data_IF_379535740459
#
_entry.id   IF_379535740459
#
_cell.length_a   1.000
_cell.length_b   1.000
_cell.length_c   1.000
_cell.angle_alpha   90.00
_cell.angle_beta   90.00
_cell.angle_gamma   90.00
#
_symmetry.space_group_name_H-M   'P 1'
#
loop_
_entity.id
_entity.type
_entity.pdbx_description
1 polymer ?
#
# COMPACT_ATOMS: atom_id res chain seq x y z
N UNK A 1 -50.37 -27.79 37.86
CA UNK A 1 -49.38 -28.45 36.81
C UNK A 1 -48.73 -27.89 36.27
N UNK A 2 -47.54 -27.97 36.94
CA UNK A 2 -46.35 -28.70 36.31
C UNK A 2 -45.53 -28.34 35.10
N UNK A 3 -44.43 -27.57 35.11
CA UNK A 3 -43.25 -27.94 34.71
C UNK A 3 -43.01 -27.93 33.30
N UNK A 4 -41.63 -27.71 32.77
CA UNK A 4 -40.15 -27.37 33.03
C UNK A 4 -39.71 -26.24 32.63
N UNK A 5 -38.83 -25.94 33.65
CA UNK A 5 -37.49 -25.09 33.40
C UNK A 5 -36.55 -26.17 32.68
N UNK A 6 -35.83 -25.86 31.82
CA UNK A 6 -33.96 -26.66 31.81
C UNK A 6 -33.34 -25.05 31.47
N UNK A 7 -31.89 -24.99 31.96
CA UNK A 7 -31.42 -24.51 31.78
C UNK A 7 -29.67 -25.47 31.68
N UNK A 8 -28.61 -25.20 30.63
CA UNK A 8 -27.83 -25.87 30.56
C UNK A 8 -26.47 -24.80 30.15
N UNK A 9 -26.06 -23.99 31.30
CA UNK A 9 -24.11 -24.10 31.49
C UNK A 9 -23.10 -24.78 30.99
N UNK A 10 -22.32 -24.42 30.37
CA UNK A 10 -20.66 -25.10 30.42
C UNK A 10 -19.99 -24.24 29.93
N UNK A 11 -18.74 -23.92 31.05
CA UNK A 11 -18.13 -22.88 31.69
C UNK A 11 -16.80 -23.61 31.08
N UNK A 12 -15.80 -22.68 30.44
CA UNK A 12 -14.51 -22.63 30.51
C UNK A 12 -13.41 -23.90 30.46
N UNK A 13 -12.08 -23.66 29.87
CA UNK A 13 -10.81 -23.97 30.47
C UNK A 13 -9.31 -23.63 29.80
N UNK A 14 -9.48 -22.22 29.89
CA UNK A 14 -7.62 -22.15 29.20
C UNK A 14 -6.70 -22.82 30.66
N UNK A 15 -5.54 -22.99 29.36
CA UNK A 15 -4.60 -23.33 30.48
C UNK A 15 -3.19 -23.19 29.13
N UNK A 16 -2.72 -22.30 29.87
CA UNK A 16 -1.02 -21.86 29.13
C UNK A 16 0.26 -23.54 30.33
N UNK A 17 1.24 -23.62 29.69
CA UNK A 17 2.42 -23.59 30.47
C UNK A 17 3.69 -24.18 29.94
N UNK A 18 4.36 -23.82 29.62
CA UNK A 18 6.14 -23.34 29.46
C UNK A 18 6.96 -25.04 30.11
N UNK A 19 7.70 -25.14 29.40
CA UNK A 19 8.41 -26.26 30.66
C UNK A 19 9.68 -26.86 29.43
N UNK A 20 10.97 -26.22 29.66
CA UNK A 20 12.29 -26.75 29.45
C UNK A 20 12.69 -27.92 29.58
N UNK A 21 13.25 -29.04 29.37
CA UNK A 21 14.25 -29.80 30.50
C UNK A 21 15.36 -30.32 29.14
N UNK A 22 16.53 -30.13 29.22
CA UNK A 22 17.88 -30.57 28.41
C UNK A 22 18.40 -31.65 29.52
N UNK A 23 18.45 -33.11 29.00
CA UNK A 23 19.41 -33.37 29.73
C UNK A 23 20.36 -34.83 28.58
N UNK A 24 21.69 -34.52 28.75
CA UNK A 24 22.97 -36.12 28.38
C UNK A 24 23.61 -35.91 30.07
N UNK A 25 24.49 -37.10 29.89
CA UNK A 25 24.24 -38.48 29.36
C UNK A 25 24.60 -39.12 30.64
N UNK A 26 25.31 -40.07 30.58
CA UNK A 26 26.74 -40.78 30.87
C UNK A 26 26.49 -42.71 30.54
N UNK A 27 27.53 -43.42 30.22
CA UNK A 27 28.53 -44.36 29.81
C UNK A 27 27.88 -45.84 30.45
N UNK A 28 28.36 -46.99 30.29
CA UNK A 28 29.03 -48.14 30.74
C UNK A 28 29.13 -49.06 29.22
N UNK A 29 30.49 -49.59 29.03
CA UNK A 29 31.19 -50.25 28.30
C UNK A 29 30.65 -51.91 29.49
N UNK A 30 30.27 -52.97 28.94
CA UNK A 30 31.28 -54.45 29.09
C UNK A 30 31.45 -54.82 27.38
N UNK A 31 33.14 -55.34 27.47
CA UNK A 31 33.88 -56.68 26.71
C UNK A 31 33.66 -57.41 27.16
N UNK A 32 33.73 -58.70 26.19
CA UNK A 32 33.80 -59.64 26.11
C UNK A 32 34.73 -60.30 24.17
N UNK A 33 36.10 -60.21 24.91
CA UNK A 33 36.83 -60.78 23.69
C UNK A 33 36.68 -62.80 23.64
N UNK A 34 36.52 -62.86 22.32
CA UNK A 34 37.56 -64.42 21.88
C UNK A 34 37.84 -64.31 20.58
N UNK A 35 39.48 -63.85 20.30
CA UNK A 35 40.11 -64.34 19.18
C UNK A 35 40.02 -65.45 18.68
N UNK A 36 39.98 -66.11 17.38
CA UNK A 36 40.67 -66.72 16.92
C UNK A 36 40.84 -66.30 15.12
N UNK A 37 42.51 -66.48 14.60
CA UNK A 37 43.32 -66.32 13.56
C UNK A 37 43.12 -67.31 12.64
N UNK A 38 43.55 -67.22 11.50
CA UNK A 38 44.06 -67.19 10.55
C UNK A 38 43.49 -67.31 9.15
N UNK A 39 43.96 -66.75 8.09
CA UNK A 39 44.78 -66.69 7.05
C UNK A 39 44.61 -65.75 6.16
N UNK A 40 46.01 -64.62 5.71
CA UNK A 40 45.99 -63.42 4.87
C UNK A 40 46.85 -64.35 3.91
N UNK A 41 46.58 -64.28 2.38
CA UNK A 41 47.39 -64.45 1.39
C UNK A 41 47.62 -62.49 0.61
N UNK A 42 48.79 -61.84 1.40
CA UNK A 42 49.28 -60.76 0.92
C UNK A 42 49.54 -60.63 -0.85
N UNK A 43 48.06 -59.77 -1.73
CA UNK A 43 48.87 -59.63 -3.07
C UNK A 43 48.38 -57.75 -3.10
N UNK A 44 49.12 -57.32 -3.16
CA UNK A 44 49.00 -55.87 -3.65
C UNK A 44 48.50 -55.55 -5.04
N UNK A 45 47.55 -55.53 -5.13
CA UNK A 45 46.93 -54.39 -6.58
C UNK A 45 46.46 -53.06 -6.11
N UNK A 46 47.29 -52.01 -6.07
CA UNK A 46 47.18 -50.29 -5.80
C UNK A 46 46.52 -49.86 -6.97
N UNK A 47 45.26 -49.42 -6.81
CA UNK A 47 44.75 -48.20 -7.56
C UNK A 47 43.44 -48.65 -8.37
N UNK A 48 42.86 -48.98 -7.62
CA UNK A 48 41.41 -49.30 -7.80
C UNK A 48 39.86 -48.86 -7.29
N UNK A 49 39.99 -47.74 -6.98
CA UNK A 49 39.08 -47.20 -6.09
C UNK A 49 38.25 -46.37 -6.94
N UNK A 50 37.57 -47.12 -8.03
CA UNK A 50 37.49 -45.92 -9.00
C UNK A 50 36.22 -44.76 -8.50
N UNK A 51 37.60 -43.88 -8.38
CA UNK A 51 36.83 -42.56 -7.97
C UNK A 51 35.50 -42.13 -9.31
N UNK A 52 34.22 -42.76 -9.09
CA UNK A 52 33.41 -42.35 -9.65
C UNK A 52 32.41 -41.70 -9.04
N UNK A 53 32.84 -39.83 -8.73
CA UNK A 53 32.30 -38.90 -7.85
C UNK A 53 32.65 -38.02 -8.85
N UNK A 54 31.49 -36.98 -9.23
CA UNK A 54 31.46 -35.87 -10.27
C UNK A 54 32.09 -35.55 -11.09
N UNK A 55 32.04 -35.73 -12.58
CA UNK A 55 31.45 -34.69 -13.21
C UNK A 55 30.59 -34.79 -14.18
N UNK A 56 29.10 -35.12 -14.09
CA UNK A 56 27.98 -34.82 -14.96
C UNK A 56 27.09 -34.69 -13.84
N UNK A 57 26.58 -32.94 -13.75
CA UNK A 57 25.72 -32.70 -13.58
C UNK A 57 24.45 -33.10 -15.29
N UNK A 58 23.28 -33.69 -14.32
CA UNK A 58 22.71 -34.41 -15.21
C UNK A 58 22.15 -33.15 -15.63
N UNK A 59 22.21 -33.32 -17.40
CA UNK A 59 21.84 -31.80 -18.12
C UNK A 59 20.51 -31.63 -17.50
N UNK A 60 20.19 -30.85 -17.14
CA UNK A 60 18.95 -30.12 -17.24
C UNK A 60 17.78 -29.71 -18.38
N UNK A 61 16.55 -30.82 -18.12
CA UNK A 61 16.04 -30.59 -19.39
C UNK A 61 15.21 -29.49 -19.86
N UNK A 62 15.36 -28.55 -21.54
CA UNK A 62 15.27 -27.82 -21.10
C UNK A 62 13.46 -27.44 -21.09
N UNK A 63 12.62 -28.21 -20.67
CA UNK A 63 11.55 -28.06 -19.66
C UNK A 63 11.62 -27.17 -18.11
N UNK A 64 12.73 -28.41 -17.75
CA UNK A 64 12.85 -28.02 -16.74
C UNK A 64 13.26 -26.45 -16.16
N UNK A 65 14.23 -25.99 -17.20
CA UNK A 65 15.04 -24.68 -17.21
C UNK A 65 13.86 -23.57 -17.49
N UNK A 66 12.81 -24.32 -18.02
CA UNK A 66 11.75 -23.09 -18.39
C UNK A 66 11.26 -22.64 -16.72
N UNK A 67 10.27 -23.94 -16.36
CA UNK A 67 9.77 -24.44 -15.60
C UNK A 67 10.52 -23.44 -14.54
N UNK A 68 12.02 -23.63 -14.40
CA UNK A 68 12.89 -22.85 -13.24
C UNK A 68 12.62 -21.41 -13.56
N UNK A 69 12.93 -20.95 -15.12
CA UNK A 69 13.06 -19.77 -15.01
C UNK A 69 11.69 -18.31 -14.94
N UNK A 70 10.32 -19.21 -15.39
CA UNK A 70 9.18 -19.06 -14.90
C UNK A 70 9.06 -18.48 -13.50
N UNK A 71 9.49 -19.64 -12.85
CA UNK A 71 9.45 -19.79 -10.84
C UNK A 71 9.96 -18.29 -10.70
N UNK A 72 11.81 -18.71 -11.36
CA UNK A 72 12.73 -17.34 -10.54
C UNK A 72 11.84 -16.10 -11.29
N UNK A 73 11.41 -15.95 -12.05
CA UNK A 73 10.90 -14.42 -12.38
C UNK A 73 9.39 -14.30 -11.55
N UNK A 74 8.90 -15.12 -11.57
CA UNK A 74 7.58 -14.81 -10.15
C UNK A 74 8.05 -14.28 -9.38
N UNK A 75 9.43 -15.20 -8.73
CA UNK A 75 10.08 -14.66 -7.28
C UNK A 75 10.53 -13.50 -7.53
N UNK A 76 10.57 -12.80 -8.09
CA UNK A 76 11.22 -11.38 -8.40
C UNK A 76 10.57 -10.55 -8.56
N UNK A 77 9.33 -11.08 -9.24
CA UNK A 77 8.02 -10.08 -9.50
C UNK A 77 7.72 -10.08 -7.76
N UNK A 78 6.95 -10.93 -7.16
CA UNK A 78 6.40 -10.92 -5.95
C UNK A 78 7.40 -10.34 -5.00
N UNK A 79 8.78 -10.16 -5.18
CA UNK A 79 9.69 -9.33 -4.15
C UNK A 79 9.14 -8.15 -4.44
N UNK A 80 9.40 -7.47 -5.43
CA UNK A 80 8.96 -5.99 -5.76
C UNK A 80 7.43 -5.59 -5.36
N UNK A 81 6.90 -6.70 -5.54
CA UNK A 81 5.38 -5.92 -5.09
C UNK A 81 5.47 -6.33 -3.74
N UNK A 82 6.09 -7.07 -2.92
CA UNK A 82 6.00 -6.60 -1.20
C UNK A 82 6.46 -5.83 -0.92
N UNK A 83 7.48 -5.15 -1.77
CA UNK A 83 8.18 -3.91 -1.21
C UNK A 83 7.16 -2.20 -1.66
N UNK A 84 6.25 -2.44 -2.76
CA UNK A 84 5.46 -1.72 -2.69
C UNK A 84 4.12 -1.92 -2.17
N UNK A 85 3.54 -3.06 -2.00
CA UNK A 85 2.43 -2.97 -0.96
C UNK A 85 2.83 -2.64 0.91
N UNK A 86 4.15 -3.24 1.29
CA UNK A 86 4.51 -2.87 2.33
C UNK A 86 5.00 -0.92 2.75
N UNK A 87 5.37 -0.88 1.68
CA UNK A 87 5.34 1.07 1.43
C UNK A 87 3.86 1.65 1.45
N UNK A 88 3.03 1.41 0.68
CA UNK A 88 1.58 1.82 0.97
C UNK A 88 1.02 0.95 2.03
N UNK A 89 1.43 -0.28 2.53
CA UNK A 89 0.67 -0.22 4.00
C UNK A 89 0.61 0.02 5.37
N UNK A 90 2.33 1.00 5.32
CA UNK A 90 2.86 1.98 6.37
C UNK A 90 1.88 3.08 5.81
N UNK A 91 1.36 3.75 5.12
CA UNK A 91 0.76 4.89 4.59
C UNK A 91 -0.55 4.72 5.82
N UNK A 92 -1.57 3.65 5.97
CA UNK A 92 -2.49 3.30 6.65
C UNK A 92 -2.08 4.03 8.38
N UNK A 93 -1.49 3.45 8.83
CA UNK A 93 -1.19 3.94 10.21
C UNK A 93 -0.18 5.50 10.04
N UNK A 94 0.01 5.53 9.32
CA UNK A 94 0.38 7.70 9.16
C UNK A 94 -0.63 7.70 8.77
N UNK A 95 -1.98 7.68 8.10
CA UNK A 95 -3.25 8.40 8.42
C UNK A 95 -4.27 7.97 9.22
N UNK A 96 -4.19 7.04 10.23
CA UNK A 96 -4.58 6.62 11.50
C UNK A 96 -4.07 8.05 12.71
N UNK A 97 -2.88 7.64 12.55
CA UNK A 97 -2.33 8.69 13.83
C UNK A 97 -2.51 10.32 13.54
N UNK A 98 -2.55 10.78 12.17
CA UNK A 98 -2.53 11.65 12.11
C UNK A 98 -4.11 12.27 12.15
N UNK A 99 -5.10 11.45 12.06
CA UNK A 99 -6.23 11.72 12.02
C UNK A 99 -6.76 11.56 13.43
N UNK A 100 -6.48 10.77 14.13
CA UNK A 100 -6.48 10.97 15.49
C UNK A 100 -5.97 11.77 16.15
N UNK A 101 -4.20 12.43 16.15
CA UNK A 101 -4.15 13.56 16.52
C UNK A 101 -5.22 14.92 16.27
N UNK A 102 -5.18 15.28 14.95
CA UNK A 102 -6.51 16.04 14.45
C UNK A 102 -7.70 16.18 15.30
N UNK A 103 -7.60 14.66 15.39
CA UNK A 103 -9.43 14.55 16.55
C UNK A 103 -8.92 15.10 18.58
N UNK A 104 -7.85 14.71 18.64
CA UNK A 104 -7.61 15.18 19.75
C UNK A 104 -7.26 16.96 19.81
N UNK A 105 -6.92 17.85 18.39
CA UNK A 105 -6.66 19.25 18.73
C UNK A 105 -8.00 19.49 18.43
N UNK A 106 -8.94 18.95 17.19
CA UNK A 106 -10.27 19.32 17.45
C UNK A 106 -11.24 19.63 18.89
N UNK A 107 -10.89 17.94 19.70
CA UNK A 107 -11.16 18.30 20.95
C UNK A 107 -11.27 19.05 21.92
N UNK A 108 -9.76 19.31 22.29
CA UNK A 108 -8.82 20.62 22.82
C UNK A 108 -9.82 22.20 22.40
N UNK A 109 -9.77 21.93 21.43
CA UNK A 109 -10.41 23.48 20.87
C UNK A 109 -12.06 23.55 21.25
N UNK A 110 -12.75 22.37 21.58
CA UNK A 110 -14.18 22.57 21.45
C UNK A 110 -14.31 22.69 23.42
N UNK A 111 -13.22 22.44 24.05
CA UNK A 111 -13.24 22.71 25.49
C UNK A 111 -13.07 24.43 25.68
N UNK A 112 -12.44 24.89 24.77
CA UNK A 112 -12.76 26.20 25.01
C UNK A 112 -13.58 27.03 24.28
N UNK A 113 -14.61 26.82 24.45
CA UNK A 113 -16.34 27.00 23.99
C UNK A 113 -16.51 27.85 25.53
N UNK A 114 -17.29 29.10 25.06
CA UNK A 114 -17.57 30.05 26.15
C UNK A 114 -19.06 29.06 26.95
N UNK A 115 -19.03 29.93 27.99
CA UNK A 115 -20.41 29.82 28.75
C UNK A 115 -21.54 29.95 28.16
N UNK A 116 -21.62 31.06 27.08
CA UNK A 116 -22.61 31.43 25.93
C UNK A 116 -22.74 30.51 24.68
N UNK A 117 -21.98 29.48 25.18
CA UNK A 117 -22.05 28.27 23.52
C UNK A 117 -21.24 28.99 22.67
N UNK A 118 -20.95 30.31 22.32
CA UNK A 118 -20.12 30.71 21.47
C UNK A 118 -18.50 30.65 21.37
N UNK A 119 -18.20 30.19 20.42
CA UNK A 119 -16.43 30.41 19.84
C UNK A 119 -15.97 31.63 19.91
N UNK A 120 -14.84 31.79 20.46
CA UNK A 120 -14.55 32.97 20.37
C UNK A 120 -13.40 32.88 18.55
N UNK A 121 -13.49 33.70 18.75
CA UNK A 121 -12.62 34.66 16.64
C UNK A 121 -11.63 33.26 16.61
N UNK A 122 -10.37 34.10 17.56
CA UNK A 122 -9.56 32.87 17.54
C UNK A 122 -9.62 31.30 17.22
N UNK A 123 -10.71 30.90 17.94
CA UNK A 123 -10.94 29.62 17.83
C UNK A 123 -11.16 29.07 16.40
N UNK A 124 -11.92 30.05 15.60
CA UNK A 124 -12.44 29.96 14.10
C UNK A 124 -11.18 30.25 13.08
N UNK A 125 -10.36 30.73 13.50
CA UNK A 125 -9.14 30.80 12.83
C UNK A 125 -7.67 29.10 13.06
N UNK A 126 -8.37 28.65 14.25
CA UNK A 126 -7.46 27.75 14.58
C UNK A 126 -7.93 26.26 13.90
N UNK A 127 -9.47 26.32 13.96
CA UNK A 127 -10.15 25.31 13.46
C UNK A 127 -9.64 24.85 11.45
N UNK A 128 -9.57 26.47 10.87
CA UNK A 128 -9.52 26.05 9.82
C UNK A 128 -8.31 25.35 8.94
N UNK A 129 -7.14 25.58 9.79
CA UNK A 129 -5.46 24.32 9.41
C UNK A 129 -6.77 23.16 9.68
N UNK A 130 -6.27 23.07 10.90
CA UNK A 130 -7.26 21.23 11.17
C UNK A 130 -8.23 20.92 10.04
N UNK A 131 -9.00 21.31 9.80
CA UNK A 131 -10.26 21.03 8.41
C UNK A 131 -9.73 20.75 7.11
N UNK A 132 -8.33 21.92 6.94
CA UNK A 132 -7.92 21.70 5.14
C UNK A 132 -7.19 20.42 5.41
N UNK A 133 -6.21 20.19 6.98
CA UNK A 133 -5.65 18.68 7.05
C UNK A 133 -6.49 17.57 6.69
N UNK A 134 -7.84 17.95 7.38
CA UNK A 134 -8.99 16.52 7.63
C UNK A 134 -9.06 16.35 5.55
N UNK A 135 -9.19 17.70 5.11
CA UNK A 135 -9.75 16.98 3.45
C UNK A 135 -8.54 16.98 2.80
N UNK A 136 -6.55 16.87 2.87
CA UNK A 136 -5.75 16.70 2.47
C UNK A 136 -5.90 14.79 2.92
N UNK A 137 -5.99 14.81 3.67
CA UNK A 137 -5.83 13.03 4.30
C UNK A 137 -7.23 12.42 3.51
N UNK A 138 -8.39 13.32 3.70
CA UNK A 138 -9.05 12.10 2.98
C UNK A 138 -9.30 12.18 1.48
N UNK A 139 -8.11 12.77 0.68
CA UNK A 139 -8.17 13.24 -0.72
C UNK A 139 -7.12 11.62 -0.52
N UNK A 140 -6.07 11.59 0.32
CA UNK A 140 -5.04 10.82 0.06
C UNK A 140 -5.42 9.73 0.68
N UNK A 141 -6.48 9.26 1.46
CA UNK A 141 -6.67 8.45 1.86
C UNK A 141 -7.91 7.28 0.10
N UNK A 142 -8.74 8.52 -0.16
CA UNK A 142 -9.17 8.05 -1.35
C UNK A 142 -8.16 7.62 -2.53
N UNK A 143 -6.99 8.52 -2.59
CA UNK A 143 -5.73 7.61 -3.64
C UNK A 143 -5.31 6.64 -3.56
N UNK A 144 -5.03 6.63 -1.60
CA UNK A 144 -4.62 4.64 -1.32
C UNK A 144 -5.39 4.16 -1.86
N UNK A 145 -6.93 3.96 -1.84
CA UNK A 145 -8.06 3.01 -2.06
C UNK A 145 -7.67 2.76 -3.47
N UNK A 146 -7.70 3.09 -4.26
CA UNK A 146 -7.39 3.42 -5.93
C UNK A 146 -6.17 2.80 -5.72
N UNK A 147 -5.17 2.99 -5.03
CA UNK A 147 -3.75 1.60 -5.04
C UNK A 147 -4.09 0.74 -4.58
N UNK A 148 -5.36 0.67 -3.67
CA UNK A 148 -4.89 -0.75 -2.82
C UNK A 148 -5.80 -1.74 -4.44
N UNK A 149 -7.00 -1.12 -4.83
CA UNK A 149 -7.18 -1.99 -6.34
C UNK A 149 -6.49 -1.97 -7.42
N UNK A 150 -5.57 -1.78 -7.47
CA UNK A 150 -4.50 -2.25 -8.06
C UNK A 150 -3.80 -3.39 -7.56
N UNK A 151 -3.39 -3.37 -6.40
CA UNK A 151 -2.46 -4.17 -5.65
C UNK A 151 -3.22 -5.71 -5.69
N UNK A 152 -4.33 -5.48 -5.66
CA UNK A 152 -4.96 -6.48 -5.11
C UNK A 152 -5.52 -7.30 -7.05
N UNK A 153 -5.30 -6.50 -8.02
CA UNK A 153 -5.92 -6.97 -8.89
C UNK A 153 -4.02 -7.62 -9.74
N UNK A 154 -3.02 -7.35 -9.16
CA UNK A 154 -1.89 -7.50 -9.44
C UNK A 154 -1.91 -9.13 -8.64
N UNK A 155 -2.16 -8.77 -7.09
CA UNK A 155 -2.53 -10.15 -6.64
C UNK A 155 -2.76 -11.76 -7.24
N UNK A 156 -4.46 -10.98 -8.02
CA UNK A 156 -4.97 -12.41 -8.60
C UNK A 156 -3.98 -12.45 -10.04
N UNK A 157 -3.49 -11.72 -10.38
CA UNK A 157 -2.74 -12.19 -11.71
C UNK A 157 -1.56 -12.83 -11.09
N UNK A 158 -1.15 -12.82 -10.12
CA UNK A 158 0.02 -13.58 -9.97
C UNK A 158 -0.55 -15.08 -9.39
N UNK A 159 -1.42 -15.09 -8.47
CA UNK A 159 -1.72 -16.24 -8.63
C UNK A 159 -2.48 -17.13 -9.26
N UNK A 160 -3.01 -16.99 -10.51
CA UNK A 160 -3.33 -16.91 -11.60
C UNK A 160 -2.06 -17.55 -12.48
N UNK A 161 -0.93 -16.61 -12.64
CA UNK A 161 0.49 -17.26 -13.15
C UNK A 161 0.81 -18.70 -12.24
N UNK A 162 0.88 -18.51 -11.39
CA UNK A 162 1.17 -19.68 -10.24
C UNK A 162 0.30 -20.95 -10.38
N UNK A 163 -1.01 -20.77 -10.66
CA UNK A 163 -1.66 -21.90 -11.57
C UNK A 163 -1.34 -22.58 -12.71
N UNK A 164 -1.22 -21.49 -13.63
CA UNK A 164 -0.50 -21.96 -14.92
C UNK A 164 0.82 -22.81 -15.09
N UNK A 165 1.59 -22.34 -14.16
CA UNK A 165 3.06 -23.32 -13.76
C UNK A 165 2.49 -24.35 -12.97
N UNK A 166 1.84 -24.48 -12.33
CA UNK A 166 1.66 -25.89 -11.65
C UNK A 166 1.07 -26.25 -12.06
N UNK A 167 -0.04 -26.50 -13.94
CA UNK A 167 -0.55 -26.90 -14.33
C UNK A 167 0.45 -27.23 -15.54
N UNK A 168 1.89 -26.63 -15.87
CA UNK A 168 2.50 -26.90 -16.57
C UNK A 168 3.70 -28.34 -16.02
N UNK A 169 3.96 -27.70 -14.55
CA UNK A 169 4.57 -29.31 -13.98
C UNK A 169 3.81 -30.09 -14.35
N UNK A 170 2.35 -30.30 -14.09
CA UNK A 170 1.69 -31.54 -13.97
C UNK A 170 1.23 -31.88 -15.36
N UNK A 171 2.00 -31.34 -16.28
CA UNK A 171 1.84 -31.77 -17.80
C UNK A 171 2.88 -32.37 -17.92
N UNK A 172 4.15 -31.89 -17.51
CA UNK A 172 5.44 -31.83 -17.83
C UNK A 172 6.01 -33.33 -17.25
N UNK A 173 5.23 -33.61 -16.29
CA UNK A 173 5.40 -34.73 -15.18
C UNK A 173 4.71 -36.15 -15.89
N UNK A 174 3.39 -35.79 -16.70
CA UNK A 174 2.77 -36.68 -17.67
C UNK A 174 3.83 -37.24 -18.61
N UNK A 175 4.27 -36.30 -19.65
CA UNK A 175 4.41 -36.49 -20.93
C UNK A 175 5.67 -37.19 -20.65
N UNK A 176 6.94 -37.27 -19.55
CA UNK A 176 7.88 -37.53 -18.96
C UNK A 176 7.73 -38.81 -18.40
N UNK A 177 6.68 -39.02 -18.40
CA UNK A 177 6.33 -41.27 -17.65
C UNK A 177 5.96 -41.65 -19.21
N UNK A 178 5.45 -40.77 -20.57
CA UNK A 178 5.06 -41.32 -21.95
C UNK A 178 5.90 -41.46 -22.90
N UNK A 179 7.64 -40.54 -22.39
CA UNK A 179 8.40 -40.66 -23.38
C UNK A 179 9.93 -41.82 -22.74
N UNK A 180 10.32 -42.59 -23.54
CA UNK A 180 11.05 -43.40 -22.18
C UNK A 180 12.61 -43.03 -21.83
N UNK A 181 12.54 -41.55 -22.26
CA UNK A 181 13.78 -41.05 -20.94
C UNK A 181 12.98 -40.07 -20.27
N UNK A 182 13.70 -40.21 -19.17
CA UNK A 182 13.30 -39.34 -18.22
C UNK A 182 13.70 -37.76 -18.17
N UNK A 183 12.87 -36.97 -18.91
CA UNK A 183 13.34 -35.76 -19.32
C UNK A 183 13.05 -34.85 -18.12
N UNK A 184 11.81 -35.15 -17.10
CA UNK A 184 11.52 -34.35 -16.05
C UNK A 184 11.21 -35.14 -14.86
N UNK A 185 11.88 -35.09 -13.67
CA UNK A 185 12.12 -35.70 -12.98
C UNK A 185 10.65 -35.83 -11.73
N UNK A 186 10.27 -36.99 -11.12
CA UNK A 186 9.44 -37.07 -10.05
C UNK A 186 9.51 -35.87 -9.32
N UNK A 187 11.27 -36.24 -8.41
CA UNK A 187 11.66 -35.39 -7.40
C UNK A 187 11.84 -33.69 -7.61
N UNK A 188 11.98 -33.57 -8.80
CA UNK A 188 12.14 -32.02 -9.45
C UNK A 188 10.68 -31.31 -9.52
N UNK A 189 9.86 -32.21 -10.08
CA UNK A 189 8.63 -32.14 -10.00
C UNK A 189 7.86 -31.67 -8.48
N UNK A 190 8.08 -32.07 -7.65
CA UNK A 190 7.57 -32.26 -6.11
C UNK A 190 8.00 -30.92 -5.31
N UNK A 191 9.99 -30.74 -6.19
CA UNK A 191 10.44 -29.25 -5.31
C UNK A 191 9.73 -27.99 -6.35
N UNK A 192 9.39 -28.15 -7.43
CA UNK A 192 8.78 -26.52 -7.61
C UNK A 192 6.98 -26.58 -7.62
N UNK A 193 6.40 -27.87 -7.29
CA UNK A 193 5.22 -28.02 -6.74
C UNK A 193 5.16 -27.19 -4.91
N UNK A 194 6.41 -27.56 -4.36
CA UNK A 194 6.79 -26.84 -3.02
C UNK A 194 6.71 -25.64 -2.98
N UNK A 195 7.46 -24.90 -4.13
CA UNK A 195 7.95 -23.88 -3.97
C UNK A 195 6.45 -22.80 -4.58
N UNK A 196 5.87 -23.35 -5.62
CA UNK A 196 4.92 -22.98 -6.06
C UNK A 196 3.75 -22.59 -4.89
N UNK A 197 3.31 -23.86 -4.02
CA UNK A 197 2.59 -23.53 -3.04
C UNK A 197 2.96 -22.86 -1.91
N UNK A 198 4.14 -23.04 -1.25
CA UNK A 198 4.47 -21.54 -1.42
C UNK A 198 4.32 -20.68 -1.23
N UNK A 199 4.35 -19.65 -2.33
CA UNK A 199 4.12 -18.88 -2.74
C UNK A 199 2.74 -18.44 -3.34
N UNK A 200 2.30 -19.58 -3.12
CA UNK A 200 0.69 -19.01 -3.31
C UNK A 200 0.17 -18.93 -1.54
N UNK A 201 0.50 -19.97 -0.49
CA UNK A 201 0.57 -19.15 0.64
C UNK A 201 0.69 -17.89 1.23
N UNK A 202 1.93 -17.34 0.93
CA UNK A 202 2.17 -16.05 0.75
C UNK A 202 1.37 -15.01 0.03
N UNK A 203 1.17 -15.56 -1.04
CA UNK A 203 0.37 -14.31 -1.55
C UNK A 203 -1.35 -14.35 -0.92
N UNK A 204 -1.50 -15.45 -0.41
CA UNK A 204 -2.94 -15.64 0.37
C UNK A 204 -2.90 -14.13 2.06
N UNK A 205 -1.77 -14.41 2.34
CA UNK A 205 -1.53 -13.87 3.51
C UNK A 205 -1.58 -12.22 3.19
N UNK A 206 -0.03 -11.90 1.77
CA UNK A 206 -0.64 -10.56 1.59
C UNK A 206 -1.86 -9.92 1.08
N UNK A 207 -2.46 -10.88 0.42
CA UNK A 207 -4.71 -10.75 0.74
C UNK A 207 -5.06 -10.79 2.09
N UNK A 208 -5.25 -11.16 2.42
CA UNK A 208 -5.30 -11.10 4.14
C UNK A 208 -5.35 -9.62 4.33
N UNK A 209 -4.07 -9.55 4.80
CA UNK A 209 -3.21 -8.46 5.24
C UNK A 209 -3.73 -6.77 4.28
N UNK A 210 -4.16 -6.69 2.62
CA UNK A 210 -4.29 -5.63 1.73
C UNK A 210 -5.63 -5.95 2.42
N UNK A 211 -6.72 -6.80 2.37
CA UNK A 211 -8.23 -6.82 2.95
C UNK A 211 -8.59 -6.02 4.06
N UNK A 212 -7.60 -6.19 5.31
CA UNK A 212 -7.61 -6.12 6.31
C UNK A 212 -7.53 -4.08 6.30
N UNK A 213 -6.50 -4.09 5.58
CA UNK A 213 -6.09 -2.46 5.45
C UNK A 213 -7.13 -1.34 4.75
N UNK A 214 -7.60 -2.08 3.72
CA UNK A 214 -8.12 -1.38 2.76
C UNK A 214 -9.81 -1.35 3.71
N UNK A 215 -9.97 -2.39 4.78
CA UNK A 215 -11.23 -2.20 6.00
C UNK A 215 -10.73 -0.88 7.04
N UNK A 216 -9.74 -0.84 7.38
CA UNK A 216 -9.39 0.25 8.21
C UNK A 216 -9.41 1.58 7.55
N UNK A 217 -8.76 1.76 6.30
CA UNK A 217 -9.21 2.92 5.53
C UNK A 217 -10.42 3.42 5.05
N UNK A 218 -11.61 2.04 4.75
CA UNK A 218 -12.75 2.75 5.01
C UNK A 218 -13.35 3.38 6.21
N UNK A 219 -13.07 2.69 7.43
CA UNK A 219 -13.60 2.99 8.78
C UNK A 219 -12.95 4.89 8.90
N UNK A 220 -11.71 4.55 8.65
CA UNK A 220 -11.18 6.31 8.54
C UNK A 220 -11.52 7.02 7.82
N UNK A 221 -12.12 6.89 6.55
CA UNK A 221 -12.82 7.70 5.70
C UNK A 221 -13.88 8.13 6.11
N UNK A 222 -14.55 7.40 6.72
CA UNK A 222 -16.18 7.61 8.13
C UNK A 222 -15.72 8.31 8.97
N UNK A 223 -14.67 8.14 9.47
CA UNK A 223 -14.47 8.87 10.57
C UNK A 223 -13.99 10.52 10.50
N UNK A 224 -13.34 10.76 9.10
CA UNK A 224 -12.67 11.51 8.81
C UNK A 224 -14.30 12.76 8.33
N UNK A 225 -15.18 11.87 7.81
CA UNK A 225 -16.15 12.73 7.14
C UNK A 225 -17.26 13.07 8.21
N UNK A 226 -17.36 12.52 9.50
CA UNK A 226 -17.73 12.85 10.24
C UNK A 226 -17.17 13.44 11.36
N UNK A 227 -15.74 14.11 11.22
CA UNK A 227 -15.06 15.20 11.92
C UNK A 227 -15.46 16.00 11.05
N UNK A 228 -15.26 16.06 9.97
CA UNK A 228 -15.41 17.13 8.85
C UNK A 228 -16.97 17.72 8.84
N UNK A 229 -17.77 17.07 8.88
CA UNK A 229 -19.20 17.27 9.33
C UNK A 229 -19.64 18.17 10.25
N UNK A 230 -18.72 17.37 11.95
CA UNK A 230 -18.78 18.28 12.77
C UNK A 230 -18.28 19.68 12.91
N UNK A 231 -17.38 19.64 12.07
CA UNK A 231 -16.40 20.66 12.37
C UNK A 231 -17.21 21.82 11.34
N UNK A 232 -17.86 21.79 10.64
CA UNK A 232 -18.59 22.47 9.25
C UNK A 232 -19.85 23.28 10.00
N UNK A 233 -20.68 22.20 10.77
CA UNK A 233 -21.59 22.38 11.91
C UNK A 233 -21.13 23.09 12.91
N UNK A 234 -20.19 22.89 13.53
CA UNK A 234 -20.15 23.59 14.50
C UNK A 234 -19.30 25.58 14.54
N UNK A 235 -18.17 25.16 13.47
CA UNK A 235 -17.79 26.11 13.20
C UNK A 235 -17.92 26.89 12.14
N UNK A 236 -18.96 26.85 11.05
CA UNK A 236 -19.18 27.21 9.91
C UNK A 236 -18.68 27.40 8.50
N UNK A 237 -17.47 26.35 8.47
CA UNK A 237 -16.57 26.51 7.90
C UNK A 237 -16.47 26.94 6.45
N UNK A 238 -17.53 26.22 5.80
CA UNK A 238 -18.07 25.90 4.57
C UNK A 238 -17.97 27.00 3.63
N UNK A 239 -18.56 28.07 4.62
CA UNK A 239 -19.60 29.61 3.85
C UNK A 239 -18.19 30.27 3.35
N UNK A 240 -16.99 30.21 3.73
CA UNK A 240 -15.57 30.88 3.81
C UNK A 240 -14.95 30.91 2.30
N UNK A 241 -14.89 29.82 1.98
CA UNK A 241 -14.37 29.25 0.22
C UNK A 241 -15.25 29.97 -0.81
N UNK A 242 -16.83 30.79 -0.48
CA UNK A 242 -17.10 30.99 -1.47
C UNK A 242 -16.61 32.56 -2.10
N UNK A 243 -16.22 33.45 -0.78
CA UNK A 243 -15.94 34.49 -0.77
C UNK A 243 -14.42 34.69 -1.55
N UNK A 244 -13.51 33.61 -1.35
CA UNK A 244 -12.74 33.78 -2.34
C UNK A 244 -12.42 33.56 -3.83
N UNK A 245 -13.39 32.75 -4.13
CA UNK A 245 -13.78 32.51 -5.71
C UNK A 245 -13.74 33.73 -6.80
N UNK A 246 -13.75 34.87 -5.95
CA UNK A 246 -13.28 35.97 -6.53
C UNK A 246 -12.58 36.66 -5.98
N UNK A 247 -11.06 36.10 -6.37
CA UNK A 247 -10.16 36.28 -6.86
C UNK A 247 -9.66 36.21 -8.01
N UNK A 248 -9.43 37.50 -8.94
CA UNK A 248 -9.33 37.43 -9.96
C UNK A 248 -8.49 36.75 -11.12
N UNK A 249 -9.46 35.72 -11.44
CA UNK A 249 -9.09 34.61 -12.31
C UNK A 249 -8.39 35.19 -13.92
N UNK A 250 -7.15 35.08 -13.68
CA UNK A 250 -6.30 35.06 -14.89
C UNK A 250 -7.08 35.03 -15.98
N UNK A 251 -7.92 34.80 -17.02
CA UNK A 251 -8.19 34.16 -18.45
C UNK A 251 -7.45 33.39 -18.88
N UNK A 252 -7.65 32.08 -18.52
CA UNK A 252 -7.11 31.23 -19.59
C UNK A 252 -6.39 31.42 -20.73
N UNK A 253 -7.06 32.64 -21.47
CA UNK A 253 -6.72 33.19 -22.51
C UNK A 253 -5.53 34.05 -22.93
N UNK A 254 -5.41 34.97 -20.83
CA UNK A 254 -4.52 35.69 -20.97
C UNK A 254 -3.21 34.81 -20.64
N UNK A 255 -2.85 33.58 -20.57
CA UNK A 255 -2.03 32.39 -19.80
C UNK A 255 -1.63 31.97 -21.14
N UNK A 256 -2.37 31.29 -22.24
CA UNK A 256 -1.68 31.27 -23.49
C UNK A 256 -1.23 31.92 -24.35
N UNK A 257 -1.94 33.43 -24.72
CA UNK A 257 -1.75 34.43 -25.35
C UNK A 257 -1.06 35.12 -25.16
N UNK A 258 -0.52 35.48 -23.61
CA UNK A 258 -0.13 36.54 -23.30
C UNK A 258 -1.52 37.79 -22.97
N UNK A 259 -0.94 38.64 -22.26
CA UNK A 259 -1.96 39.81 -22.07
C UNK A 259 -1.77 40.91 -23.56
N UNK A 260 -2.57 40.77 -24.19
CA UNK A 260 -2.45 41.98 -25.47
C UNK A 260 -2.76 43.43 -24.79
N UNK A 261 -1.58 44.19 -24.78
CA UNK A 261 -0.89 45.54 -24.15
C UNK A 261 -2.39 46.37 -25.10
N UNK A 262 -3.20 46.42 -24.17
CA UNK A 262 -3.75 47.64 -24.87
C UNK A 262 -3.18 48.94 -24.82
N UNK A 263 -3.28 49.60 -25.99
CA UNK A 263 -2.77 51.19 -26.73
C UNK A 263 -3.65 51.75 -25.53
N UNK A 264 -2.88 52.19 -24.71
CA UNK A 264 -2.94 53.61 -23.83
C UNK A 264 -3.12 54.37 -24.67
N UNK A 265 -4.72 55.10 -24.91
CA UNK A 265 -4.01 56.70 -25.44
C UNK A 265 -3.57 57.00 -24.92
N UNK A 266 -2.51 57.49 -25.31
CA UNK A 266 -1.39 58.55 -25.18
C UNK A 266 -2.02 59.94 -24.98
N UNK A 267 -1.62 60.19 -23.42
CA UNK A 267 -2.08 61.62 -23.55
C UNK A 267 -1.07 63.24 -23.83
N UNK A 268 -0.86 62.58 -25.17
CA UNK A 268 -0.07 63.65 -25.43
C UNK A 268 -0.05 64.08 -26.67
N UNK A 269 -1.32 64.31 -26.89
CA UNK A 269 -1.69 64.90 -27.99
C UNK A 269 -2.37 66.59 -27.55
N UNK A 270 -0.94 67.40 -27.00
CA UNK A 270 -0.91 68.88 -27.22
C UNK A 270 -0.02 69.38 -27.96
N UNK A 271 -0.02 70.51 -28.66
CA UNK A 271 0.33 71.04 -29.75
C UNK A 271 0.13 70.64 -30.98
N UNK A 272 -0.17 71.81 -31.94
CA UNK A 272 -0.01 73.24 -31.81
C UNK A 272 -1.00 73.78 -33.15
N UNK A 273 -1.19 75.21 -33.42
CA UNK A 273 -1.66 75.77 -32.87
C UNK A 273 -2.55 77.56 -34.05
N UNK A 274 -3.48 78.78 -33.92
CA UNK A 274 -3.25 79.49 -34.07
C UNK A 274 -4.54 80.19 -34.72
N UNK A 275 -4.73 81.18 -34.24
CA UNK A 275 -5.85 82.29 -35.09
C UNK A 275 -7.35 82.24 -34.98
N UNK A 276 -8.29 83.48 -34.84
CA UNK A 276 -8.23 84.57 -34.93
C UNK A 276 -9.17 85.08 -33.93
N UNK A 277 -9.46 86.64 -33.65
CA UNK A 277 -10.32 87.76 -32.93
C UNK A 277 -11.45 88.06 -33.50
N UNK A 278 -12.39 87.68 -32.52
CA UNK A 278 -13.26 88.74 -32.49
C UNK A 278 -14.43 89.61 -31.82
N UNK A 279 -13.80 90.12 -30.49
CA UNK A 279 -14.62 91.65 -30.49
C UNK A 279 -16.26 91.62 -29.48
N UNK A 280 -15.93 92.50 -28.81
CA UNK A 280 -16.86 92.27 -27.34
C UNK A 280 -17.89 93.41 -28.06
N UNK A 281 -19.20 93.31 -27.34
CA UNK A 281 -20.11 94.34 -26.81
C UNK A 281 -20.58 94.11 -25.48
N UNK A 282 -20.15 95.34 -24.79
CA UNK A 282 -21.27 95.40 -23.82
C UNK A 282 -22.29 96.55 -24.26
N UNK A 283 -23.46 96.18 -23.47
CA UNK A 283 -24.18 97.13 -22.94
C UNK A 283 -25.38 96.84 -21.77
N UNK A 284 -25.77 97.84 -20.65
CA UNK A 284 -26.68 97.51 -19.75
C UNK A 284 -27.69 98.12 -20.62
N UNK A 285 -29.21 97.90 -19.73
CA UNK A 285 -30.03 98.88 -18.80
C UNK A 285 -31.48 98.08 -18.44
N UNK A 286 -31.51 98.36 -17.18
CA UNK A 286 -32.61 98.18 -16.14
C UNK A 286 -32.93 99.40 -16.06
N UNK A 287 -34.70 99.65 -16.59
CA UNK A 287 -35.29 100.83 -15.90
C UNK A 287 -36.48 100.99 -16.15
N UNK A 288 -37.76 100.40 -16.44
CA UNK A 288 -38.81 100.99 -15.67
C UNK A 288 -39.89 100.27 -15.58
#
# INVERSE_FOLDING_TARGET
MQGDTDVKEDTSQQSTSSGDRSVKPDSGNEDSDVTKDVNIPNTNQDDKIKLVFMDSAPSTSKVEEKLRTDIDALLDENLEFWLRFSTTFHQVQKFKNEVHDLQDETSKLKEKRKPDGTFPAQIKSEVRPIYKHLREIQTALHLWSDQSMSLKDELKQRFASLCSIQEDITKALKEGVEEDKIRFSSHQAAKFQGEILNMKHENNKVREELQAGIDHVRKLELEVEETLKELNGEFGISNDQQDNLNRPRIPLRSFIFGTKKKHKHSIFSCMHPYKRYHVSKSSRISDH
#
